data_IF_777950478191
#
_entry.id   IF_777950478191
#
_cell.length_a   1.000
_cell.length_b   1.000
_cell.length_c   1.000
_cell.angle_alpha   90.00
_cell.angle_beta   90.00
_cell.angle_gamma   90.00
#
_symmetry.space_group_name_H-M   'P 1'
#
loop_
_entity.id
_entity.type
_entity.pdbx_description
1 polymer ?
#
# COMPACT_ATOMS: atom_id res chain seq x y z
N UNK A 1 -5.00 24.96 -28.98
CA UNK A 1 -3.37 25.02 -28.08
C UNK A 1 -3.99 25.19 -26.21
N UNK A 2 -3.72 24.48 -26.15
CA UNK A 2 -3.20 24.38 -24.71
C UNK A 2 -4.76 23.99 -23.35
N UNK A 3 -4.75 22.59 -23.60
CA UNK A 3 -5.58 21.70 -22.96
C UNK A 3 -4.91 21.42 -21.80
N UNK A 4 -4.44 22.12 -20.73
CA UNK A 4 -3.16 21.89 -19.88
C UNK A 4 -4.08 21.90 -18.56
N UNK A 5 -4.63 21.47 -17.76
CA UNK A 5 -5.36 21.16 -16.44
C UNK A 5 -4.21 20.93 -15.48
N UNK A 6 -3.93 22.43 -14.77
CA UNK A 6 -2.73 22.76 -13.65
C UNK A 6 -3.50 22.01 -12.57
N UNK A 7 -2.83 21.43 -11.44
CA UNK A 7 -3.46 20.95 -10.29
C UNK A 7 -4.38 22.03 -9.14
N UNK A 8 -4.58 23.13 -9.69
CA UNK A 8 -4.88 23.97 -9.05
C UNK A 8 -6.33 24.52 -9.64
N UNK A 9 -6.52 23.73 -10.25
CA UNK A 9 -7.80 23.32 -11.40
C UNK A 9 -8.73 22.31 -11.30
N UNK A 10 -7.70 21.34 -10.55
CA UNK A 10 -9.05 20.20 -9.93
C UNK A 10 -9.56 20.44 -8.60
N UNK A 11 -10.82 19.68 -7.83
CA UNK A 11 -11.39 20.11 -7.07
C UNK A 11 -10.54 20.01 -5.66
N UNK A 12 -10.69 21.03 -4.48
CA UNK A 12 -9.89 20.53 -3.51
C UNK A 12 -10.00 19.01 -3.02
N UNK A 13 -10.89 18.01 -2.92
CA UNK A 13 -10.83 16.49 -2.98
C UNK A 13 -10.03 15.88 -3.89
N UNK A 14 -9.22 16.15 -4.89
CA UNK A 14 -8.23 15.94 -5.70
C UNK A 14 -7.26 16.19 -5.45
N UNK A 15 -6.84 17.68 -5.24
CA UNK A 15 -5.32 18.75 -5.38
C UNK A 15 -4.48 18.11 -4.29
N UNK A 16 -4.56 17.54 -3.13
CA UNK A 16 -4.23 17.15 -1.83
C UNK A 16 -4.07 15.53 -2.23
N UNK A 17 -4.30 14.78 -2.97
CA UNK A 17 -3.76 13.68 -3.72
C UNK A 17 -2.52 13.79 -4.28
N UNK A 18 -1.51 14.48 -3.94
CA UNK A 18 -0.12 14.35 -4.27
C UNK A 18 0.12 12.96 -4.16
N UNK A 19 0.75 12.20 -5.48
CA UNK A 19 1.21 11.36 -5.11
C UNK A 19 1.91 11.20 -3.71
N UNK A 20 1.64 10.42 -2.51
CA UNK A 20 2.18 9.95 -1.45
C UNK A 20 3.63 9.95 -1.94
N UNK A 21 4.59 10.61 -1.91
CA UNK A 21 5.97 10.84 -2.30
C UNK A 21 6.72 9.08 -1.96
N UNK A 22 6.44 8.28 -2.75
CA UNK A 22 7.09 6.82 -1.96
C UNK A 22 8.51 6.66 -1.61
N UNK A 23 8.92 7.50 -2.22
CA UNK A 23 10.22 7.22 -1.71
C UNK A 23 10.44 8.49 -0.29
N UNK A 24 9.85 9.03 0.22
CA UNK A 24 9.39 9.73 1.58
C UNK A 24 9.14 8.90 2.84
N UNK A 25 8.28 8.21 2.06
CA UNK A 25 7.69 7.30 2.97
C UNK A 25 8.73 6.36 3.29
N UNK A 26 8.90 5.84 2.18
CA UNK A 26 10.38 4.90 2.45
C UNK A 26 11.54 5.41 3.13
N UNK A 27 11.94 6.78 3.01
CA UNK A 27 12.73 7.23 3.62
C UNK A 27 12.63 7.22 5.33
N UNK A 28 11.18 7.67 5.22
CA UNK A 28 10.57 7.22 6.98
C UNK A 28 10.43 6.47 7.35
N UNK A 29 10.66 5.05 6.58
CA UNK A 29 10.38 3.59 7.33
C UNK A 29 11.28 3.08 8.21
N UNK A 30 11.16 3.10 9.47
CA UNK A 30 12.58 2.85 10.33
C UNK A 30 12.87 1.10 10.88
N UNK A 31 11.92 0.43 10.27
CA UNK A 31 12.28 -0.83 10.36
C UNK A 31 11.45 -1.47 9.25
N UNK A 32 12.20 -3.17 9.50
CA UNK A 32 11.86 -3.98 8.31
C UNK A 32 10.06 -4.20 8.52
N UNK A 33 10.15 -4.55 9.69
CA UNK A 33 8.38 -4.82 10.23
C UNK A 33 7.30 -3.94 9.36
N UNK A 34 7.54 -2.44 9.61
CA UNK A 34 6.93 -1.03 8.80
C UNK A 34 6.94 -1.78 7.50
N UNK A 35 7.85 -1.58 6.64
CA UNK A 35 8.16 -1.84 5.10
C UNK A 35 6.97 -3.28 5.15
N UNK A 36 7.25 -4.60 5.65
CA UNK A 36 6.43 -5.60 5.49
C UNK A 36 5.11 -5.39 6.18
N UNK A 37 4.76 -4.10 6.82
CA UNK A 37 3.38 -4.07 7.15
C UNK A 37 2.75 -3.29 6.04
N UNK A 38 3.54 -2.72 5.50
CA UNK A 38 3.50 -1.52 4.13
C UNK A 38 2.62 -2.52 2.62
N UNK A 39 3.90 -3.24 3.03
CA UNK A 39 3.83 -4.18 1.68
C UNK A 39 2.64 -5.28 1.95
N UNK A 40 2.66 -5.88 3.09
CA UNK A 40 0.93 -7.06 3.21
C UNK A 40 -0.17 -6.17 3.48
N UNK A 41 0.04 -4.92 3.20
CA UNK A 41 -1.49 -3.93 3.10
C UNK A 41 -1.48 -3.86 1.53
N UNK A 42 -0.71 -3.79 1.09
CA UNK A 42 -0.35 -3.34 -0.65
C UNK A 42 -1.23 -4.39 -1.38
N UNK A 43 -0.44 -5.77 -0.55
CA UNK A 43 -0.71 -7.12 -1.60
C UNK A 43 -2.54 -7.17 -1.06
N UNK A 44 -2.67 -6.90 -0.02
CA UNK A 44 -4.49 -7.55 0.58
C UNK A 44 -4.98 -6.25 -0.27
N UNK A 45 -4.69 -4.82 -0.36
CA UNK A 45 -6.38 -4.14 -1.03
C UNK A 45 -6.04 -4.82 -2.12
N UNK A 46 -4.97 -5.18 -3.24
CA UNK A 46 -5.21 -5.39 -4.59
C UNK A 46 -5.94 -6.76 -5.01
N UNK A 47 -5.56 -7.70 -4.13
CA UNK A 47 -6.17 -8.96 -3.73
C UNK A 47 -7.63 -8.95 -3.21
N UNK A 48 -8.11 -7.63 -2.74
CA UNK A 48 -9.90 -7.17 -2.24
C UNK A 48 -9.74 -7.70 -1.09
N UNK A 49 -9.06 -8.63 -0.39
CA UNK A 49 -8.94 -8.90 0.73
C UNK A 49 -8.94 -10.28 0.87
N UNK A 50 -9.05 -10.66 -0.44
CA UNK A 50 -8.52 -12.25 -0.64
C UNK A 50 -7.37 -12.77 -0.24
N UNK A 51 -7.27 -13.35 1.06
CA UNK A 51 -5.94 -13.67 1.95
C UNK A 51 -5.30 -15.09 1.17
N UNK A 52 -6.02 -16.07 0.29
CA UNK A 52 -5.27 -16.78 -0.25
C UNK A 52 -4.95 -16.46 -1.87
N UNK A 53 -5.38 -15.42 -2.11
CA UNK A 53 -5.08 -14.80 -3.66
C UNK A 53 -3.82 -13.62 -3.14
N UNK A 54 -3.63 -13.15 -1.75
CA UNK A 54 -2.56 -12.74 -1.54
C UNK A 54 -1.54 -13.57 -1.09
N UNK A 55 -1.58 -14.22 -0.47
CA UNK A 55 -0.81 -15.49 -0.64
C UNK A 55 -0.11 -15.96 -1.44
N UNK A 56 -0.67 -16.59 -2.89
CA UNK A 56 -0.31 -16.93 -3.84
C UNK A 56 0.30 -15.68 -4.66
N UNK A 57 0.18 -14.06 -4.60
CA UNK A 57 1.12 -13.60 -4.76
C UNK A 57 2.49 -13.00 -4.34
N UNK A 58 2.52 -12.99 -3.06
CA UNK A 58 3.62 -13.06 -2.29
C UNK A 58 4.43 -14.08 -2.25
N UNK A 59 3.72 -15.13 -3.34
CA UNK A 59 4.78 -16.90 -3.08
C UNK A 59 5.10 -17.39 -2.04
N UNK A 60 4.33 -17.02 -0.91
CA UNK A 60 4.29 -17.69 0.62
C UNK A 60 2.96 -18.41 0.70
N UNK A 61 3.55 -19.84 1.36
CA UNK A 61 1.94 -20.02 2.20
C UNK A 61 0.88 -19.65 2.89
N UNK A 62 -0.55 -19.69 2.41
CA UNK A 62 -1.70 -19.28 3.62
C UNK A 62 -1.32 -18.97 5.05
N UNK A 63 -0.82 -19.88 5.55
CA UNK A 63 -0.48 -20.16 7.33
C UNK A 63 0.58 -19.17 7.78
N UNK A 64 1.77 -18.66 6.88
CA UNK A 64 2.59 -17.76 6.58
C UNK A 64 2.47 -16.30 6.68
N UNK A 65 1.48 -16.27 5.96
CA UNK A 65 0.84 -14.79 5.71
C UNK A 65 -0.05 -14.65 6.62
N UNK A 66 -0.62 -15.19 7.24
CA UNK A 66 -1.74 -15.54 8.55
C UNK A 66 -0.84 -14.94 9.88
N UNK A 67 -0.06 -15.89 10.01
CA UNK A 67 0.86 -15.75 10.88
C UNK A 67 1.46 -14.22 10.83
N UNK A 68 2.00 -13.40 9.84
CA UNK A 68 2.33 -12.66 9.57
C UNK A 68 1.43 -11.34 9.91
N UNK A 69 0.20 -11.41 9.22
CA UNK A 69 -0.35 -10.77 9.61
C UNK A 69 -1.58 -10.30 11.31
N UNK A 70 -1.32 -11.50 11.64
CA UNK A 70 -1.39 -11.37 13.40
C UNK A 70 -0.54 -10.48 14.13
N UNK A 71 1.18 -10.87 13.41
CA UNK A 71 2.22 -10.19 14.67
C UNK A 71 2.21 -8.84 14.23
N UNK A 72 1.73 -8.25 12.76
CA UNK A 72 1.84 -6.73 12.65
C UNK A 72 0.73 -6.17 12.91
N UNK A 73 -0.46 -6.82 13.49
CA UNK A 73 -1.66 -6.42 13.74
C UNK A 73 -2.46 -5.98 12.80
N UNK A 74 -2.87 -6.47 11.60
CA UNK A 74 -3.23 -6.59 9.79
C UNK A 74 -5.41 -7.22 9.86
N UNK A 75 -5.18 -7.76 11.06
CA UNK A 75 -6.17 -8.66 10.90
C UNK A 75 -7.12 -8.52 11.54
#
# INVERSE_FOLDING_TARGET
KGNLIEVAHLPASVQNIKNLDDTKVIASIKSFDELEKIYLRSVLKESNGNKQKAAEKLGIHKTTLFRKLKQLGID
#
